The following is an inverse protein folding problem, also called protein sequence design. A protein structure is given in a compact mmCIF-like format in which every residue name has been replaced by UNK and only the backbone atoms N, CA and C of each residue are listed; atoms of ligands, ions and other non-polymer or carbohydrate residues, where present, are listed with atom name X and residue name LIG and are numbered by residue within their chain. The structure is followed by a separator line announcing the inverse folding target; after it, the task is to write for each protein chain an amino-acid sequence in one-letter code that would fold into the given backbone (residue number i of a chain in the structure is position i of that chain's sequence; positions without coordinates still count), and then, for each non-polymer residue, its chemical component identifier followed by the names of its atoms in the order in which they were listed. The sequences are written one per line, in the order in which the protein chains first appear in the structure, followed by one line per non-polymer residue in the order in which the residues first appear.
data_IF_568433980581
#
_entry.id   IF_568433980581
#
_cell.length_a   1.000
_cell.length_b   1.000
_cell.length_c   1.000
_cell.angle_alpha   90.00
_cell.angle_beta   90.00
_cell.angle_gamma   90.00
#
_symmetry.space_group_name_H-M   'P 1'
#
loop_
_entity.id
_entity.type
_entity.pdbx_description
1 polymer ?
#
# COMPACT_ATOMS: atom_id res chain seq x y z
N UNK A 1 5.75 -7.06 -3.53
CA UNK A 1 6.15 -5.65 -4.40
C UNK A 1 6.18 -5.52 -5.75
N UNK A 2 6.33 -7.03 -6.30
CA UNK A 2 6.05 -6.71 -8.18
C UNK A 2 4.85 -6.13 -8.52
N UNK A 3 3.73 -6.87 -7.54
CA UNK A 3 2.27 -6.28 -8.20
C UNK A 3 2.26 -4.79 -8.47
N UNK A 4 2.88 -4.20 -7.51
CA UNK A 4 2.68 -2.56 -7.17
C UNK A 4 3.35 -1.60 -9.00
N UNK A 5 4.46 -2.83 -9.29
CA UNK A 5 4.89 -2.02 -10.30
C UNK A 5 4.52 -2.68 -11.61
N UNK A 6 3.39 -3.43 -11.63
CA UNK A 6 3.37 -3.46 -12.84
C UNK A 6 1.65 -3.10 -13.36
N UNK A 7 1.02 -2.72 -12.28
CA UNK A 7 -0.34 -2.04 -12.21
C UNK A 7 -0.23 -0.26 -12.65
N UNK A 8 1.13 0.04 -11.91
CA UNK A 8 1.10 1.30 -12.00
C UNK A 8 1.89 1.80 -13.65
N UNK A 9 2.38 1.06 -14.32
CA UNK A 9 2.84 1.14 -15.79
C UNK A 9 1.58 1.06 -16.71
N UNK A 10 0.41 0.41 -16.47
CA UNK A 10 -0.64 0.18 -17.21
C UNK A 10 -1.46 2.01 -16.74
N UNK A 11 -1.52 2.03 -15.67
CA UNK A 11 -2.51 3.36 -14.73
C UNK A 11 -1.38 3.84 -13.35
N UNK A 12 -1.53 4.80 -13.14
CA UNK A 12 -1.09 5.83 -12.06
C UNK A 12 -2.20 5.21 -11.02
N UNK A 13 -2.03 4.49 -10.25
CA UNK A 13 -2.59 3.88 -8.74
C UNK A 13 -2.57 4.80 -7.75
N UNK A 14 -3.53 5.38 -7.06
CA UNK A 14 -3.97 6.09 -5.54
C UNK A 14 -3.76 5.39 -4.43
N UNK A 15 -3.95 4.63 -4.52
CA UNK A 15 -4.01 4.07 -3.22
C UNK A 15 -4.89 2.15 -3.39
N UNK A 16 -3.40 1.95 -2.55
CA UNK A 16 -3.46 0.47 -2.74
C UNK A 16 -4.25 -0.40 -1.42
N UNK A 17 -5.37 -0.74 -1.28
CA UNK A 17 -5.92 -1.35 0.11
C UNK A 17 -5.43 -2.67 0.43
N UNK A 18 -4.82 -3.52 0.84
CA UNK A 18 -4.05 -4.70 1.14
C UNK A 18 -4.01 -4.85 2.56
N UNK A 19 -4.45 -6.36 3.26
CA UNK A 19 -4.07 -6.30 4.33
C UNK A 19 -3.12 -7.63 3.86
N UNK A 20 -2.15 -7.71 5.19
CA UNK A 20 -1.29 -8.97 4.98
C UNK A 20 -1.60 -10.57 5.46
N UNK A 21 -1.89 -10.87 4.23
CA UNK A 21 -2.19 -12.64 4.18
C UNK A 21 -3.51 -12.86 3.89
N UNK A 22 -4.04 -11.36 3.43
CA UNK A 22 -5.42 -11.15 2.41
C UNK A 22 -4.83 -11.99 0.66
N UNK A 23 -5.74 -12.79 0.54
CA UNK A 23 -5.85 -13.09 -1.22
C UNK A 23 -6.47 -12.29 -2.25
N UNK A 24 -7.15 -11.00 -1.43
CA UNK A 24 -8.01 -9.64 -2.05
C UNK A 24 -7.61 -8.67 -1.74
N UNK A 25 -7.32 -8.08 -2.87
CA UNK A 25 -6.54 -6.18 -3.25
C UNK A 25 -7.63 -5.18 -3.69
N UNK A 26 -7.60 -4.18 -2.96
CA UNK A 26 -8.46 -3.54 -3.27
C UNK A 26 -7.61 -2.30 -4.41
N UNK A 27 -7.94 -1.55 -5.11
CA UNK A 27 -7.24 -0.64 -5.98
C UNK A 27 -7.77 0.44 -5.92
N UNK A 28 -7.57 1.46 -5.74
CA UNK A 28 -8.45 3.17 -6.61
C UNK A 28 -7.33 3.72 -7.40
N UNK A 29 -8.03 3.84 -8.16
CA UNK A 29 -7.36 4.90 -8.93
C UNK A 29 -7.91 6.60 -9.17
N UNK A 30 -7.52 7.65 -9.57
CA UNK A 30 -7.73 9.21 -9.76
C UNK A 30 -9.06 9.31 -10.85
N UNK A 31 -8.78 8.56 -11.83
CA UNK A 31 -9.84 8.73 -12.84
C UNK A 31 -10.80 7.41 -13.04
N UNK A 32 -12.24 7.84 -13.71
CA UNK A 32 -13.02 6.39 -13.73
C UNK A 32 -12.05 5.67 -15.18
N UNK A 33 -11.23 6.71 -15.79
CA UNK A 33 -10.70 6.18 -16.88
C UNK A 33 -9.68 5.20 -16.96
N UNK A 34 -9.27 5.64 -15.80
CA UNK A 34 -7.49 4.74 -15.46
C UNK A 34 -8.00 3.15 -15.15
N UNK A 35 -9.26 3.05 -14.17
CA UNK A 35 -10.02 1.68 -14.30
C UNK A 35 -10.48 1.17 -15.22
N UNK A 36 -11.16 1.85 -16.24
CA UNK A 36 -11.54 1.21 -17.62
C UNK A 36 -10.34 0.74 -18.32
N UNK A 37 -9.04 1.10 -18.38
CA UNK A 37 -8.04 1.00 -18.94
C UNK A 37 -7.16 -0.38 -18.26
N UNK A 38 -6.84 -0.53 -17.02
CA UNK A 38 -6.96 -1.50 -16.53
C UNK A 38 -7.94 -2.66 -17.07
N UNK A 39 -9.40 -2.32 -16.65
CA UNK A 39 -10.30 -3.33 -17.10
C UNK A 39 -10.31 -4.40 -18.66
N UNK A 40 -9.35 -3.18 -18.87
CA UNK A 40 -9.23 -3.69 -20.79
C UNK A 40 -8.20 -4.69 -20.58
N UNK A 41 -7.06 -4.67 -20.32
CA UNK A 41 -5.86 -5.58 -20.12
C UNK A 41 -6.40 -6.63 -18.97
N UNK A 42 -7.65 -6.94 -18.64
CA UNK A 42 -8.05 -7.90 -17.82
C UNK A 42 -7.59 -9.38 -18.01
N UNK A 43 -7.81 -9.22 -19.51
CA UNK A 43 -7.21 -11.17 -19.90
C UNK A 43 -5.84 -11.17 -20.05
N UNK A 44 -4.95 -10.25 -20.14
CA UNK A 44 -3.47 -10.78 -19.99
C UNK A 44 -3.04 -10.27 -18.82
N UNK A 45 -3.84 -9.84 -17.74
CA UNK A 45 -3.33 -10.02 -16.59
C UNK A 45 -3.68 -11.33 -16.25
N UNK A 46 -4.97 -11.41 -16.55
CA UNK A 46 -4.92 -13.39 -16.04
C UNK A 46 -4.64 -14.33 -16.65
N UNK A 47 -4.14 -14.24 -17.65
CA UNK A 47 -3.20 -15.25 -18.43
C UNK A 47 -1.76 -15.30 -17.42
N UNK A 48 -1.06 -14.10 -17.46
CA UNK A 48 0.22 -13.93 -17.07
C UNK A 48 -0.03 -14.74 -15.69
N UNK A 49 -0.71 -14.10 -14.50
CA UNK A 49 -1.03 -14.20 -12.90
C UNK A 49 -2.23 -14.18 -12.20
N UNK A 50 -3.49 -14.97 -13.25
CA UNK A 50 -4.49 -15.66 -12.54
C UNK A 50 -4.83 -14.51 -12.23
N UNK A 51 -5.13 -13.68 -11.73
CA UNK A 51 -5.78 -12.21 -11.32
C UNK A 51 -7.03 -12.37 -12.15
N UNK A 52 -8.41 -12.44 -10.85
CA UNK A 52 -9.36 -12.10 -11.06
C UNK A 52 -9.41 -10.31 -10.81
N UNK A 53 -10.01 -9.68 -12.08
CA UNK A 53 -9.98 -8.19 -11.22
C UNK A 53 -11.50 -7.99 -12.01
N UNK A 54 -12.01 -6.97 -11.08
CA UNK A 54 -14.09 -6.78 -11.26
C UNK A 54 -13.54 -4.97 -10.71
N UNK A 55 -14.39 -4.35 -11.78
CA UNK A 55 -14.82 -2.88 -10.94
C UNK A 55 -15.70 -2.84 -10.32
N UNK A 56 -15.33 -2.74 -8.53
CA UNK A 56 -16.62 -2.44 -7.72
C UNK A 56 -17.59 -1.44 -8.45
N UNK A 57 -18.94 -1.65 -8.04
CA UNK A 57 -20.09 -0.54 -8.41
C UNK A 57 -21.25 -0.82 -7.91
N UNK A 58 -22.10 0.01 -7.56
CA UNK A 58 -23.54 0.48 -6.86
C UNK A 58 -23.26 -0.39 -5.50
N UNK A 59 -23.57 -1.46 -4.70
CA UNK A 59 -24.30 -1.39 -3.22
C UNK A 59 -22.65 -2.34 -2.74
N UNK A 60 -22.29 -2.67 -3.51
CA UNK A 60 -20.45 -3.02 -3.19
C UNK A 60 -19.29 -2.03 -3.49
N UNK A 61 -19.59 -0.98 -4.19
CA UNK A 61 -18.53 0.07 -3.74
C UNK A 61 -18.82 1.14 -2.58
N UNK A 62 -19.89 1.08 -2.15
CA UNK A 62 -20.67 1.88 -1.42
C UNK A 62 -19.88 0.96 0.10
N UNK A 63 -20.36 -0.48 0.76
CA UNK A 63 -20.20 -1.06 1.48
C UNK A 63 -18.72 -0.71 1.47
N UNK A 64 -17.59 -1.19 0.58
CA UNK A 64 -16.52 -0.69 -0.06
C UNK A 64 -15.40 0.54 0.47
N UNK A 65 -16.77 1.77 0.77
CA UNK A 65 -15.81 3.17 0.98
C UNK A 65 -16.37 3.41 2.20
N UNK A 66 -18.02 2.86 2.91
CA UNK A 66 -18.21 2.92 3.99
C UNK A 66 -16.97 2.24 5.35
N UNK A 67 -16.46 1.34 4.76
CA UNK A 67 -15.12 0.42 5.57
C UNK A 67 -14.39 1.38 5.32
N UNK A 68 -13.49 1.57 4.32
CA UNK A 68 -12.57 2.53 4.43
C UNK A 68 -12.58 4.19 5.20
N UNK A 69 -14.03 4.45 5.11
CA UNK A 69 -14.41 5.75 6.82
C UNK A 69 -14.22 5.19 7.73
N UNK A 70 -14.76 4.19 8.29
CA UNK A 70 -14.84 3.02 9.51
C UNK A 70 -13.17 3.15 10.24
N UNK A 71 -12.39 2.36 8.87
CA UNK A 71 -11.47 2.20 9.65
C UNK A 71 -10.49 3.34 9.30
N UNK A 72 -10.68 4.68 9.20
CA UNK A 72 -10.08 5.40 9.00
C UNK A 72 -9.97 6.27 10.18
N UNK A 73 -11.87 6.72 10.93
CA UNK A 73 -12.07 6.45 12.19
C UNK A 73 -11.64 6.22 13.36
N UNK A 74 -11.57 4.77 12.82
CA UNK A 74 -10.62 3.92 14.28
C UNK A 74 -9.49 4.09 14.19
N UNK A 75 -8.69 4.31 13.20
CA UNK A 75 -7.41 4.73 13.08
C UNK A 75 -7.30 5.73 13.88
N UNK A 76 -7.60 7.12 13.49
CA UNK A 76 -7.54 8.35 13.82
C UNK A 76 -7.61 8.68 15.54
N UNK A 77 -8.83 7.67 15.75
CA UNK A 77 -9.37 7.07 17.33
C UNK A 77 -8.37 6.29 18.20
N UNK A 78 -7.26 5.40 17.59
CA UNK A 78 -6.89 4.87 18.62
C UNK A 78 -5.75 5.82 19.30
N UNK A 79 -6.20 5.13 20.65
CA UNK A 79 -5.24 6.01 21.87
C UNK A 79 -4.00 5.66 21.61
N UNK A 80 -3.29 6.61 20.86
CA UNK A 80 -1.69 6.97 20.70
C UNK A 80 -1.64 6.43 22.38
N UNK A 81 -0.08 5.01 22.52
CA UNK A 81 0.55 4.38 23.18
C UNK A 81 1.62 6.03 23.52
N UNK A 82 1.74 6.80 24.48
CA UNK A 82 2.27 7.64 24.97
C UNK A 82 3.74 6.92 25.52
N UNK A 83 4.54 6.99 24.48
CA UNK A 83 6.26 6.60 25.24
C UNK A 83 6.39 7.59 26.32
N UNK A 84 7.11 7.33 27.40
CA UNK A 84 7.52 7.83 28.46
C UNK A 84 8.65 7.24 28.91
N UNK A 85 9.57 8.85 29.81
CA UNK A 85 10.90 8.08 30.45
C UNK A 85 11.85 7.28 29.92
N UNK A 86 11.94 5.69 30.23
CA UNK A 86 13.21 5.21 29.42
C UNK A 86 12.94 4.48 28.37
N UNK A 87 11.31 4.15 27.89
CA UNK A 87 11.28 3.87 26.85
C UNK A 87 11.35 5.29 25.54
N UNK A 88 11.49 6.18 25.90
CA UNK A 88 11.56 7.64 25.23
C UNK A 88 13.47 7.47 24.68
N UNK A 89 14.32 6.96 26.13
CA UNK A 89 15.34 6.93 25.84
C UNK A 89 15.53 5.87 24.62
N UNK A 90 15.42 4.58 25.36
CA UNK A 90 15.10 3.62 24.38
C UNK A 90 15.11 3.75 22.90
N UNK A 91 13.73 4.15 22.72
CA UNK A 91 13.63 4.58 21.06
C UNK A 91 14.30 5.48 20.73
N UNK A 92 15.45 6.11 20.96
CA UNK A 92 15.89 7.47 20.76
C UNK A 92 17.62 6.50 20.39
N UNK A 93 17.90 5.66 21.32
CA UNK A 93 18.88 4.34 20.97
C UNK A 93 18.64 4.08 19.70
N UNK A 94 17.62 3.04 19.43
CA UNK A 94 17.08 2.10 18.78
C UNK A 94 16.77 2.98 17.24
N UNK A 95 16.81 4.01 16.85
CA UNK A 95 16.80 5.12 15.93
C UNK A 95 17.87 5.35 15.32
N UNK A 96 18.80 5.37 16.07
CA UNK A 96 20.57 6.08 16.01
C UNK A 96 20.82 4.99 15.07
N UNK A 97 20.76 3.67 16.14
CA UNK A 97 21.58 2.65 15.45
C UNK A 97 20.90 1.88 14.12
N UNK A 98 19.82 2.33 13.96
CA UNK A 98 18.65 1.98 12.73
C UNK A 98 19.43 2.81 11.47
N UNK A 99 20.24 4.16 12.13
CA UNK A 99 20.28 5.33 11.14
C UNK A 99 21.61 4.89 10.31
N UNK A 100 22.43 4.52 12.04
CA UNK A 100 23.76 3.94 11.67
C UNK A 100 24.03 3.02 10.39
N UNK A 101 23.07 1.91 10.95
CA UNK A 101 22.89 0.80 9.71
C UNK A 101 22.40 1.27 8.87
N UNK A 102 22.15 1.82 8.43
CA UNK A 102 21.71 2.08 6.79
C UNK A 102 22.70 2.88 6.07
N UNK A 103 22.88 4.09 7.01
CA UNK A 103 24.21 5.05 5.76
C UNK A 103 25.71 3.70 5.80
N UNK A 104 25.66 2.56 6.84
CA UNK A 104 26.70 1.17 7.01
C UNK A 104 26.47 0.67 5.20
N UNK A 105 25.12 0.14 5.63
CA UNK A 105 24.93 -0.56 3.96
C UNK A 105 24.96 0.45 2.92
N UNK A 106 25.10 1.82 2.59
CA UNK A 106 25.00 2.55 1.34
C UNK A 106 26.16 1.94 0.94
N UNK A 107 25.80 1.14 -0.42
CA UNK A 107 27.04 0.57 -1.77
C UNK A 107 28.07 1.80 -1.78
N UNK A 108 29.23 2.01 -1.75
CA UNK A 108 29.76 2.78 -2.33
C UNK A 108 30.16 2.42 -3.99
N UNK A 109 29.60 3.27 -4.59
CA UNK A 109 30.09 3.38 -6.03
C UNK A 109 31.12 4.15 -6.04
N UNK A 110 32.12 3.32 -7.44
CA UNK A 110 33.27 3.53 -7.78
C UNK A 110 32.75 3.93 -9.17
N UNK A 111 33.07 5.26 -9.35
CA UNK A 111 33.18 5.43 -10.51
C UNK A 111 34.22 5.33 -11.49
N UNK A 112 34.22 5.21 -12.57
CA UNK A 112 35.86 4.35 -12.89
C UNK A 112 36.27 6.11 -14.12
#
# INVERSE_FOLDING_TARGET
MQTLMMLSKISPVAYIDTMDGDVEAHIRFHTPEQTKAVNAVKAELYKEHSWKIEILSGDHEQRYWQKILVDRQVKLNRPREKKRGTEKLISKAEKIIMARAKEANKHIRFDD
#
